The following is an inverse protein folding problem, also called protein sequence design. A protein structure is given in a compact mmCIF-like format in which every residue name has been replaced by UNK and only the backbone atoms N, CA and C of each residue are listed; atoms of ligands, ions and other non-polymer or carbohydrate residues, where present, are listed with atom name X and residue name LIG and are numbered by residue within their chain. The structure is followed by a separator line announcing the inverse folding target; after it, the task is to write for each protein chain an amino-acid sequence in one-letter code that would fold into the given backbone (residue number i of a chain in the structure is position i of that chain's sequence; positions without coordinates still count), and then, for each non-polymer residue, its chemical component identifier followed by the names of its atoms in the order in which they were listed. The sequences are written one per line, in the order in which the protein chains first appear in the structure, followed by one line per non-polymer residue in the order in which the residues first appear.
data_IF_365766409372
#
_entry.id   IF_365766409372
#
_cell.length_a   1.000
_cell.length_b   1.000
_cell.length_c   1.000
_cell.angle_alpha   90.00
_cell.angle_beta   90.00
_cell.angle_gamma   90.00
#
_symmetry.space_group_name_H-M   'P 1'
#
loop_
_entity.id
_entity.type
_entity.pdbx_description
1 polymer ?
#
# COMPACT_ATOMS: atom_id res chain seq x y z
N UNK A 1 -37.24 -2.94 -11.33
CA UNK A 1 -36.83 -2.12 -12.02
C UNK A 1 -36.12 -0.88 -11.27
N UNK A 2 -34.42 -0.69 -10.89
CA UNK A 2 -34.26 0.55 -10.26
C UNK A 2 -32.68 0.18 -10.50
N UNK A 3 -32.03 0.27 -11.63
CA UNK A 3 -30.83 1.13 -11.49
C UNK A 3 -29.68 -0.07 -10.97
N UNK A 4 -28.90 -0.22 -11.55
CA UNK A 4 -27.67 -0.87 -11.69
C UNK A 4 -27.10 0.23 -12.20
N UNK A 5 -26.40 1.26 -11.45
CA UNK A 5 -24.80 1.92 -12.06
C UNK A 5 -24.48 2.54 -10.78
N UNK A 6 -23.36 2.78 -9.67
CA UNK A 6 -22.54 3.09 -8.88
C UNK A 6 -21.64 2.70 -8.61
N UNK A 7 -20.84 0.91 -9.01
CA UNK A 7 -19.67 0.37 -8.99
C UNK A 7 -18.70 2.14 -9.05
N UNK A 8 -17.68 1.32 -8.68
CA UNK A 8 -16.54 2.70 -9.13
C UNK A 8 -16.14 4.32 -8.32
N UNK A 9 -16.68 4.31 -7.38
CA UNK A 9 -16.11 5.22 -6.40
C UNK A 9 -15.10 4.91 -6.20
N UNK A 10 -13.75 5.57 -6.43
CA UNK A 10 -12.26 5.86 -6.24
C UNK A 10 -11.87 5.90 -4.70
N UNK A 11 -12.72 5.21 -4.07
CA UNK A 11 -12.13 4.90 -2.31
C UNK A 11 -10.77 4.46 -2.32
N UNK A 12 -9.73 4.99 -2.57
CA UNK A 12 -8.18 4.49 -1.73
C UNK A 12 -8.67 5.28 -0.11
N UNK A 13 -9.22 4.13 0.43
CA UNK A 13 -9.29 4.11 1.79
C UNK A 13 -8.19 4.64 2.63
N UNK A 14 -8.19 5.81 2.90
CA UNK A 14 -6.79 6.37 3.45
C UNK A 14 -6.32 5.95 4.31
N UNK A 15 -7.20 5.35 5.03
CA UNK A 15 -6.28 4.41 6.40
C UNK A 15 -5.87 2.88 5.70
N UNK A 16 -6.12 2.67 4.51
CA UNK A 16 -5.20 1.64 3.97
C UNK A 16 -4.01 1.53 3.53
N UNK A 17 -3.46 3.05 3.22
CA UNK A 17 -2.76 3.73 2.73
C UNK A 17 -1.35 4.03 3.23
N UNK A 18 -0.47 3.92 3.15
CA UNK A 18 0.74 4.37 3.70
C UNK A 18 2.16 4.98 2.89
N UNK A 19 2.63 5.59 3.09
CA UNK A 19 4.12 6.44 2.18
C UNK A 19 4.57 5.51 2.60
N UNK A 20 5.74 5.36 1.78
CA UNK A 20 7.25 4.58 2.36
C UNK A 20 7.85 4.93 3.28
N UNK A 21 8.27 6.06 3.74
CA UNK A 21 8.60 6.90 4.46
C UNK A 21 8.16 6.21 6.22
N UNK A 22 6.96 6.46 6.27
CA UNK A 22 5.82 6.13 7.27
C UNK A 22 5.56 4.55 7.70
N UNK A 23 5.64 3.59 6.42
CA UNK A 23 5.65 2.53 6.55
C UNK A 23 7.33 1.93 6.85
N UNK A 24 8.28 2.60 6.65
CA UNK A 24 9.76 2.06 7.37
C UNK A 24 9.35 2.12 8.70
N UNK A 25 9.13 3.59 9.22
CA UNK A 25 9.21 3.65 10.21
C UNK A 25 8.33 2.72 11.18
N UNK A 26 6.85 2.79 10.77
CA UNK A 26 5.88 1.97 11.11
C UNK A 26 6.48 0.25 11.80
N UNK A 27 6.95 0.00 10.34
CA UNK A 27 7.38 -1.35 10.54
C UNK A 27 8.75 -1.81 10.72
N UNK A 28 9.78 -0.39 11.09
CA UNK A 28 10.80 -0.97 11.31
C UNK A 28 11.76 -1.59 10.20
N UNK A 29 11.21 -1.36 8.83
CA UNK A 29 12.05 -1.96 7.66
C UNK A 29 12.78 -0.69 7.00
N UNK A 30 13.32 -1.35 6.04
CA UNK A 30 14.30 -0.37 4.85
C UNK A 30 13.22 0.23 3.41
N UNK A 31 13.47 1.31 3.34
CA UNK A 31 12.84 1.60 2.58
C UNK A 31 13.62 1.04 0.89
N UNK A 32 15.10 0.23 1.06
CA UNK A 32 15.26 -0.51 0.11
C UNK A 32 13.99 -2.03 0.15
N UNK A 33 13.95 -2.33 1.33
CA UNK A 33 12.90 -3.71 1.08
C UNK A 33 11.20 -3.08 0.64
N UNK A 34 11.36 -2.10 1.73
CA UNK A 34 9.77 -2.02 0.79
C UNK A 34 9.58 -1.72 -0.63
N UNK A 35 10.89 -1.22 -1.16
CA UNK A 35 10.68 -0.94 -2.69
C UNK A 35 11.05 -2.20 -3.84
N UNK A 36 11.58 -3.35 -2.86
CA UNK A 36 11.94 -4.56 -3.47
C UNK A 36 10.59 -5.26 -3.32
N UNK A 37 10.15 -5.05 -2.30
CA UNK A 37 8.06 -5.82 -2.04
C UNK A 37 7.77 -5.20 -3.23
N UNK A 38 7.58 -4.29 -3.17
CA UNK A 38 6.61 -3.50 -4.66
C UNK A 38 7.04 -4.10 -5.78
N UNK A 39 8.13 -4.00 -6.06
CA UNK A 39 8.75 -4.30 -7.52
C UNK A 39 8.63 -5.91 -7.99
N UNK A 40 8.56 -6.73 -6.33
CA UNK A 40 8.20 -7.95 -6.91
C UNK A 40 6.79 -8.40 -6.96
N UNK A 41 5.88 -7.20 -6.60
CA UNK A 41 4.45 -7.18 -6.51
C UNK A 41 4.23 -7.94 -5.38
N UNK A 42 4.49 -8.20 -4.23
CA UNK A 42 4.17 -8.83 -2.99
C UNK A 42 3.53 -7.49 -2.56
N UNK A 43 3.39 -6.41 -2.85
CA UNK A 43 2.88 -4.86 -2.09
C UNK A 43 2.43 -4.41 -3.42
N UNK A 44 1.07 -4.04 -3.22
CA UNK A 44 0.44 -3.40 -4.05
C UNK A 44 1.32 -1.72 -3.76
N UNK A 45 1.31 -0.90 -4.50
CA UNK A 45 1.69 0.19 -4.80
C UNK A 45 1.24 1.49 -5.80
N UNK A 46 0.66 2.41 -5.40
CA UNK A 46 -0.12 3.34 -5.64
C UNK A 46 0.69 4.49 -6.23
N UNK A 47 0.87 4.97 -7.54
CA UNK A 47 1.17 6.36 -7.66
C UNK A 47 0.33 7.61 -7.83
N UNK A 48 0.02 8.50 -6.80
CA UNK A 48 -0.75 9.72 -7.31
C UNK A 48 0.14 10.78 -8.07
N UNK A 49 -0.52 11.09 -9.23
CA UNK A 49 0.36 12.07 -10.17
C UNK A 49 0.48 13.36 -9.48
N UNK A 50 -0.76 13.87 -8.59
CA UNK A 50 -1.00 15.39 -8.23
C UNK A 50 -0.79 15.72 -6.50
N UNK A 51 -0.21 14.61 -6.15
CA UNK A 51 0.12 14.86 -4.45
C UNK A 51 1.27 14.57 -4.49
N UNK A 52 2.06 15.07 -3.23
CA UNK A 52 3.01 14.16 -2.59
C UNK A 52 3.21 14.29 -1.36
N UNK A 53 3.58 12.84 -0.98
CA UNK A 53 4.43 12.05 -1.56
C UNK A 53 3.46 11.20 -2.97
N UNK A 54 3.94 11.10 -3.80
CA UNK A 54 3.26 10.65 -4.86
C UNK A 54 3.30 9.05 -4.80
N UNK A 55 3.40 8.43 -4.15
CA UNK A 55 3.97 6.76 -4.08
C UNK A 55 3.40 6.63 -2.67
N UNK A 56 2.40 5.56 -2.49
CA UNK A 56 1.82 4.94 -1.29
C UNK A 56 1.67 3.44 -1.83
N UNK A 57 1.69 2.39 -0.52
CA UNK A 57 1.44 0.83 -0.28
C UNK A 57 0.30 0.87 0.38
N UNK A 58 0.00 -0.28 0.33
CA UNK A 58 -0.67 -1.14 0.35
C UNK A 58 -0.53 -1.97 2.07
N UNK A 59 -1.44 -1.55 3.24
CA UNK A 59 -1.03 -1.37 4.39
C UNK A 59 -1.41 -3.07 5.08
N UNK A 60 -2.31 -3.16 4.04
CA UNK A 60 -3.24 -5.19 4.25
C UNK A 60 -1.68 -5.83 3.72
N UNK A 61 -1.18 -5.08 2.86
CA UNK A 61 0.03 -6.23 2.11
C UNK A 61 1.39 -6.34 2.97
N UNK A 62 1.18 -5.32 3.22
CA UNK A 62 2.87 -4.97 4.25
C UNK A 62 2.37 -5.17 5.10
N UNK A 63 1.02 -5.86 5.95
CA UNK A 63 1.05 -6.43 7.06
C UNK A 63 0.99 -8.15 6.99
N UNK A 64 0.58 -8.54 5.80
CA UNK A 64 0.58 -10.25 5.03
C UNK A 64 2.04 -10.33 5.21
N UNK A 65 2.91 -9.84 4.45
CA UNK A 65 4.20 -10.02 3.96
C UNK A 65 4.82 -10.25 4.88
N UNK A 66 5.32 -9.00 5.92
CA UNK A 66 5.79 -8.44 7.18
C UNK A 66 5.60 -9.55 8.28
N UNK A 67 4.22 -10.60 8.55
CA UNK A 67 3.93 -11.29 9.01
C UNK A 67 4.60 -12.40 9.03
N UNK A 68 4.62 -13.18 7.47
CA UNK A 68 4.98 -14.19 6.94
C UNK A 68 6.48 -14.18 7.04
N UNK A 69 7.57 -13.11 7.21
CA UNK A 69 8.28 -13.12 7.16
C UNK A 69 9.24 -13.00 8.36
N UNK A 70 8.18 -12.42 9.68
CA UNK A 70 8.71 -12.42 11.03
C UNK A 70 9.01 -13.79 11.91
N UNK A 71 7.89 -14.71 11.05
CA UNK A 71 7.83 -16.29 11.60
C UNK A 71 8.85 -17.45 10.69
N UNK A 72 9.86 -16.70 10.35
CA UNK A 72 11.04 -17.65 9.65
C UNK A 72 12.52 -17.25 10.55
#
# INVERSE_FOLDING_TARGET
MGGDTAAMSNDLDPDNWITRTAAAERYGVSLRTLDRLAAAGEVERVKLPRRLPSSFLSVDDLDRVLAAKVSQ
#
